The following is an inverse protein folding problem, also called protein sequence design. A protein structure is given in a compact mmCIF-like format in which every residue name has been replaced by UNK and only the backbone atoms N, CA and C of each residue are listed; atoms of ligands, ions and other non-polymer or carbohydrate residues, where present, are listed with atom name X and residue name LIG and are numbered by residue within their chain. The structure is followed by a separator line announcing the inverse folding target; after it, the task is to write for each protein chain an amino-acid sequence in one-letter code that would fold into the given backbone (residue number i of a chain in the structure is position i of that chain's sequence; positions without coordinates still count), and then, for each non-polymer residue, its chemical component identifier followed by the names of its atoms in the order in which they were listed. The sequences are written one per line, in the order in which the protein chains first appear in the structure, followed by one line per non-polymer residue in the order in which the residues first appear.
data_IF_818142260346
#
_entry.id   IF_818142260346
#
_cell.length_a   1.000
_cell.length_b   1.000
_cell.length_c   1.000
_cell.angle_alpha   90.00
_cell.angle_beta   90.00
_cell.angle_gamma   90.00
#
_symmetry.space_group_name_H-M   'P 1'
#
loop_
_entity.id
_entity.type
_entity.pdbx_description
1 polymer ?
#
# COMPACT_ATOMS: atom_id res chain seq x y z
N UNK A 1 12.76 15.64 -12.00
CA UNK A 1 12.16 14.88 -11.43
C UNK A 1 10.65 15.48 -11.40
N UNK A 2 9.89 14.38 -11.79
CA UNK A 2 8.52 14.68 -12.14
C UNK A 2 7.45 14.29 -11.30
N UNK A 3 6.15 14.92 -11.18
CA UNK A 3 5.11 14.93 -10.07
C UNK A 3 4.49 13.69 -10.72
N UNK A 4 3.87 12.84 -10.07
CA UNK A 4 2.94 12.04 -10.89
C UNK A 4 1.25 11.81 -10.68
N UNK A 5 1.62 11.87 -9.14
CA UNK A 5 0.16 11.77 -8.50
C UNK A 5 0.15 12.76 -6.98
N UNK A 6 -0.61 12.76 -6.51
CA UNK A 6 -1.03 12.99 -5.09
C UNK A 6 -1.75 11.97 -4.46
N UNK A 7 -1.24 11.55 -3.35
CA UNK A 7 -2.07 10.26 -2.67
C UNK A 7 -3.45 10.95 -1.68
N UNK A 8 -4.70 10.76 -2.40
CA UNK A 8 -5.72 10.99 -2.49
C UNK A 8 -6.26 12.19 -0.71
N UNK A 9 -6.13 10.76 -0.16
CA UNK A 9 -6.78 11.69 1.35
C UNK A 9 -5.44 12.30 1.89
N UNK A 10 -4.18 12.72 1.65
CA UNK A 10 -3.32 13.21 2.27
C UNK A 10 -2.49 14.60 1.61
N UNK A 11 -3.00 14.18 0.05
CA UNK A 11 -2.88 15.53 -1.17
C UNK A 11 -0.76 15.59 -0.69
N UNK A 12 -0.34 14.80 -0.42
CA UNK A 12 1.34 14.39 -0.41
C UNK A 12 1.28 14.49 -2.40
N UNK A 13 2.53 15.47 -2.47
CA UNK A 13 3.03 14.95 -4.27
C UNK A 13 3.72 14.13 -3.99
N UNK A 14 3.84 13.05 -4.80
CA UNK A 14 4.36 11.93 -4.66
C UNK A 14 4.91 12.14 -6.41
N UNK A 15 5.98 11.77 -6.49
CA UNK A 15 6.82 12.07 -7.90
C UNK A 15 7.76 10.59 -8.02
N UNK A 16 8.47 10.81 -9.60
CA UNK A 16 10.16 10.16 -9.99
C UNK A 16 10.88 11.02 -9.92
N UNK A 17 11.66 10.32 -9.64
CA UNK A 17 13.45 11.21 -10.25
C UNK A 17 13.83 10.18 -11.67
N UNK A 18 14.59 10.90 -11.83
CA UNK A 18 15.47 10.55 -13.40
C UNK A 18 15.92 9.15 -13.21
N UNK A 19 16.12 8.45 -11.74
CA UNK A 19 16.53 7.43 -11.75
C UNK A 19 15.39 6.49 -11.33
N UNK A 20 14.14 6.82 -11.70
CA UNK A 20 13.20 5.65 -11.29
C UNK A 20 12.42 5.83 -9.92
N UNK A 21 13.09 6.41 -9.05
CA UNK A 21 12.85 6.26 -7.43
C UNK A 21 11.87 6.82 -7.44
N UNK A 22 11.01 6.51 -6.52
CA UNK A 22 9.88 7.01 -5.66
C UNK A 22 10.10 7.89 -4.75
N UNK A 23 9.12 9.45 -5.00
CA UNK A 23 9.78 10.48 -3.88
C UNK A 23 8.30 11.14 -3.84
N UNK A 24 8.60 11.51 -2.31
CA UNK A 24 7.34 12.63 -1.84
C UNK A 24 7.94 14.27 -1.26
N UNK A 25 6.97 15.26 -1.64
CA UNK A 25 7.31 16.33 -0.99
C UNK A 25 6.82 16.19 0.49
N UNK A 26 7.93 16.31 1.30
CA UNK A 26 8.20 16.28 2.85
C UNK A 26 7.42 18.03 3.18
N UNK A 27 7.09 17.76 4.35
CA UNK A 27 6.32 19.43 5.09
C UNK A 27 7.16 20.19 4.85
N UNK A 28 8.80 19.71 5.50
CA UNK A 28 9.88 20.99 5.52
C UNK A 28 10.23 21.41 3.85
N UNK A 29 9.72 20.99 3.26
CA UNK A 29 9.84 21.71 1.42
C UNK A 29 11.00 20.54 0.79
N UNK A 30 11.56 19.70 1.52
CA UNK A 30 12.52 18.71 0.53
C UNK A 30 11.55 17.72 0.25
N UNK A 31 12.58 17.14 -1.11
CA UNK A 31 11.80 15.87 -1.34
C UNK A 31 12.26 14.50 -0.91
N UNK A 32 11.74 13.29 -0.59
CA UNK A 32 12.43 12.48 0.39
C UNK A 32 12.27 11.23 -0.23
N UNK A 33 12.74 9.92 -0.15
CA UNK A 33 12.79 9.20 -1.19
C UNK A 33 11.02 8.29 -0.09
N UNK A 34 10.23 7.58 -0.72
CA UNK A 34 9.50 6.41 -0.95
C UNK A 34 9.88 5.06 0.02
N UNK A 35 11.00 4.57 -0.81
CA UNK A 35 11.65 3.61 -0.34
C UNK A 35 12.32 3.57 0.85
N UNK A 36 13.51 4.55 1.12
CA UNK A 36 14.11 5.07 2.48
C UNK A 36 13.18 5.01 3.47
N UNK A 37 12.18 5.64 3.51
CA UNK A 37 11.09 6.10 4.33
C UNK A 37 9.70 5.68 4.47
N UNK A 38 8.90 4.75 4.98
CA UNK A 38 7.85 4.23 4.90
C UNK A 38 7.00 5.41 5.85
N UNK A 39 6.39 6.82 4.93
CA UNK A 39 5.92 7.93 5.48
C UNK A 39 4.64 7.33 6.02
N UNK A 40 3.48 7.61 6.72
CA UNK A 40 2.74 7.08 7.66
C UNK A 40 1.42 7.50 6.94
N UNK A 41 1.67 9.07 5.65
CA UNK A 41 0.21 9.31 4.85
C UNK A 41 0.14 7.63 3.42
N UNK A 42 1.49 7.20 3.57
CA UNK A 42 1.12 5.93 2.29
C UNK A 42 0.00 4.89 2.64
N UNK A 43 -0.46 4.69 4.07
CA UNK A 43 -1.46 4.46 4.44
C UNK A 43 -2.94 4.59 3.02
N UNK A 44 -3.05 5.85 2.38
CA UNK A 44 -4.03 6.78 2.17
C UNK A 44 -3.99 5.87 0.28
N UNK A 45 -2.68 5.22 -0.35
CA UNK A 45 -2.79 4.46 -1.32
C UNK A 45 -3.79 3.53 -1.45
N UNK A 46 -4.25 2.76 -0.21
CA UNK A 46 -5.33 1.83 0.10
C UNK A 46 -6.66 2.10 -0.41
N UNK A 47 -6.84 3.67 -0.38
CA UNK A 47 -8.84 3.97 -0.72
C UNK A 47 -8.61 4.17 -2.05
N UNK A 48 -7.67 3.74 -2.89
CA UNK A 48 -7.87 4.10 -4.53
C UNK A 48 -8.26 1.89 -4.64
N UNK A 49 -7.92 1.65 -3.79
CA UNK A 49 -8.66 -0.17 -4.40
C UNK A 49 -7.98 -0.50 -5.38
N UNK A 50 -8.64 -1.46 -5.81
CA UNK A 50 -8.29 -1.96 -7.43
C UNK A 50 -7.66 -1.11 -8.52
N UNK A 51 -8.42 -0.15 -8.46
CA UNK A 51 -7.80 0.57 -9.59
C UNK A 51 -6.47 1.63 -9.23
N UNK A 52 -5.81 1.28 -8.29
CA UNK A 52 -5.05 2.71 -8.05
C UNK A 52 -3.87 1.76 -9.15
N UNK A 53 -3.37 0.97 -9.67
CA UNK A 53 -2.42 0.11 -10.75
C UNK A 53 -2.32 1.05 -11.82
N UNK A 54 -3.77 0.47 -11.91
CA UNK A 54 -4.28 1.46 -13.15
C UNK A 54 -4.50 2.86 -13.67
N UNK A 55 -5.02 3.55 -12.23
CA UNK A 55 -4.40 4.99 -12.35
C UNK A 55 -3.27 5.22 -12.47
N UNK A 56 -2.13 4.88 -11.43
CA UNK A 56 -1.15 5.15 -11.26
C UNK A 56 -0.72 4.74 -13.28
N UNK A 57 -0.56 3.81 -13.77
CA UNK A 57 0.15 3.53 -15.07
C UNK A 57 -0.23 4.79 -15.93
N UNK A 58 -1.29 5.03 -16.02
CA UNK A 58 -1.94 6.14 -16.82
C UNK A 58 -1.14 7.27 -16.09
N UNK A 59 -1.47 7.71 -14.98
CA UNK A 59 -0.86 9.28 -14.98
C UNK A 59 1.13 9.32 -15.31
N UNK A 60 1.51 7.81 -14.95
CA UNK A 60 3.22 7.82 -15.36
C UNK A 60 3.22 8.50 -17.14
N UNK A 61 2.25 7.34 -17.83
CA UNK A 61 1.90 7.90 -19.17
C UNK A 61 1.36 9.25 -19.39
N UNK A 62 0.62 10.07 -18.51
CA UNK A 62 0.57 11.40 -19.01
C UNK A 62 1.54 12.36 -18.70
N UNK A 63 2.72 11.67 -18.17
CA UNK A 63 3.81 12.65 -17.96
C UNK A 63 5.04 11.81 -18.72
N UNK A 64 4.65 11.47 -19.91
CA UNK A 64 5.86 11.28 -20.16
C UNK A 64 6.98 9.86 -19.70
N UNK A 65 6.51 9.40 -18.43
CA UNK A 65 6.98 8.15 -17.99
C UNK A 65 6.72 6.59 -18.25
N UNK A 66 7.60 5.54 -18.20
CA UNK A 66 7.07 4.29 -18.37
C UNK A 66 6.29 3.96 -17.44
N UNK A 67 4.92 3.19 -18.15
CA UNK A 67 3.91 2.57 -17.24
C UNK A 67 4.22 1.72 -15.82
N UNK A 68 5.67 0.94 -16.60
CA UNK A 68 6.10 -0.64 -15.44
C UNK A 68 6.69 0.37 -14.25
N UNK A 69 7.13 1.69 -14.29
CA UNK A 69 7.34 2.10 -12.79
C UNK A 69 5.96 2.09 -11.94
N UNK A 70 4.82 2.10 -11.92
CA UNK A 70 3.45 1.73 -11.54
C UNK A 70 3.84 0.61 -10.32
N UNK A 71 4.85 -1.07 -11.02
CA UNK A 71 5.19 -1.93 -10.35
C UNK A 71 6.05 -1.99 -9.17
N UNK A 72 7.10 -0.51 -9.42
CA UNK A 72 7.77 -0.36 -8.73
C UNK A 72 7.21 0.56 -7.30
N UNK A 73 5.94 1.11 -7.18
CA UNK A 73 5.61 1.78 -6.23
C UNK A 73 5.91 0.92 -4.66
N UNK A 74 5.49 1.31 -3.90
CA UNK A 74 5.63 1.02 -2.34
C UNK A 74 4.56 -0.25 -1.56
N UNK A 75 3.70 -0.13 -2.63
CA UNK A 75 2.48 -0.92 -2.27
C UNK A 75 2.32 -1.34 -0.57
N UNK A 76 3.73 -2.40 -0.66
CA UNK A 76 3.45 -3.57 0.35
C UNK A 76 3.69 -2.32 1.82
N UNK A 77 4.51 -1.50 1.55
CA UNK A 77 4.00 -0.11 2.82
C UNK A 77 3.21 0.18 3.19
N UNK A 78 2.06 0.53 2.08
CA UNK A 78 0.63 1.04 1.99
C UNK A 78 -0.08 -0.35 2.95
N UNK A 79 -0.02 -1.18 2.64
CA UNK A 79 -0.47 -2.26 3.56
C UNK A 79 -0.45 -3.12 4.93
N UNK A 80 1.07 -2.78 5.34
CA UNK A 80 1.67 -2.82 6.23
C UNK A 80 1.05 -2.14 6.99
N UNK A 81 1.04 -0.69 6.71
CA UNK A 81 0.67 0.60 7.65
C UNK A 81 -0.34 0.27 7.82
N UNK A 82 -1.54 -0.10 6.87
CA UNK A 82 -2.81 0.12 7.11
C UNK A 82 -3.15 -1.06 8.05
N UNK A 83 -2.53 -2.47 7.89
CA UNK A 83 -2.99 -3.42 9.00
C UNK A 83 -2.38 -3.38 10.42
N UNK A 84 -1.24 -2.33 10.69
CA UNK A 84 -0.76 -2.05 11.84
C UNK A 84 -1.50 -0.81 12.28
N UNK A 85 -2.59 -0.67 11.48
CA UNK A 85 -3.14 1.01 11.84
C UNK A 85 -4.18 0.79 13.14
N UNK A 86 -4.18 1.46 14.06
CA UNK A 86 -5.51 1.61 15.29
C UNK A 86 -6.76 1.64 14.56
N UNK A 87 -6.93 2.22 13.64
CA UNK A 87 -8.02 2.26 13.21
C UNK A 87 -9.03 1.31 12.43
N UNK A 88 -10.14 1.00 12.46
CA UNK A 88 -10.90 -0.15 11.59
C UNK A 88 -10.70 0.10 10.47
N UNK A 89 -10.99 1.14 9.91
CA UNK A 89 -10.77 1.59 8.81
C UNK A 89 -9.95 1.11 7.56
N UNK A 90 -8.44 1.56 8.48
CA UNK A 90 -7.60 1.27 8.21
C UNK A 90 -7.35 -0.10 7.75
N UNK A 91 -7.52 -1.28 8.81
CA UNK A 91 -6.82 -2.43 8.80
C UNK A 91 -8.13 -3.06 7.35
N UNK A 92 -9.20 -2.93 7.83
CA UNK A 92 -10.45 -3.55 6.65
C UNK A 92 -10.09 -3.47 5.06
N UNK A 93 -8.96 -2.41 5.15
CA UNK A 93 -9.00 -1.28 3.66
C UNK A 93 -8.13 -2.41 3.76
N UNK A 94 -6.68 -2.68 4.34
CA UNK A 94 -5.31 -3.45 3.98
C UNK A 94 -5.93 -5.19 3.48
N UNK A 95 -6.76 -5.29 4.21
CA UNK A 95 -7.56 -6.93 4.53
C UNK A 95 -8.44 -7.04 2.55
N UNK A 96 -8.84 -5.91 2.55
CA UNK A 96 -9.65 -5.90 1.50
C UNK A 96 -8.84 -6.30 0.50
N UNK A 97 -7.81 -5.26 0.24
CA UNK A 97 -6.65 -5.37 -0.81
C UNK A 97 -5.68 -6.56 -0.76
N UNK A 98 -5.80 -7.11 0.22
CA UNK A 98 -4.74 -8.41 -0.01
C UNK A 98 -5.95 -9.49 -0.10
N UNK A 99 -7.06 -9.84 -0.06
CA UNK A 99 -8.48 -10.43 -0.72
C UNK A 99 -8.36 -10.06 -2.47
N UNK A 100 -8.31 -9.54 -2.62
CA UNK A 100 -7.85 -9.47 -4.09
C UNK A 100 -6.62 -9.32 -4.78
N UNK A 101 -5.62 -8.81 -4.44
CA UNK A 101 -4.57 -9.10 -5.43
C UNK A 101 -3.73 -9.96 -4.40
N UNK A 102 -4.14 -10.91 -3.70
CA UNK A 102 -3.49 -12.13 -2.90
C UNK A 102 -2.31 -11.20 -2.38
N UNK A 103 -1.38 -12.44 -2.22
CA UNK A 103 0.13 -12.27 -1.48
C UNK A 103 -0.06 -11.80 -0.08
N UNK A 104 -0.61 -12.58 0.30
CA UNK A 104 -0.77 -12.76 1.91
C UNK A 104 0.18 -13.22 2.58
N UNK A 105 0.73 -13.91 1.85
CA UNK A 105 2.34 -14.25 2.74
C UNK A 105 3.20 -13.40 3.23
N UNK A 106 3.36 -12.13 2.65
CA UNK A 106 4.61 -11.39 2.97
C UNK A 106 3.96 -10.28 3.93
N UNK A 107 2.76 -10.75 4.09
CA UNK A 107 2.42 -10.01 5.52
C UNK A 107 1.16 -10.74 6.29
N UNK A 108 1.92 -11.96 7.05
CA UNK A 108 2.01 -13.26 8.00
C UNK A 108 1.72 -12.52 9.38
N UNK A 109 2.95 -12.14 9.79
CA UNK A 109 3.02 -11.61 11.02
C UNK A 109 2.02 -10.21 11.66
N UNK A 110 1.77 -9.76 10.56
CA UNK A 110 0.74 -8.45 10.57
C UNK A 110 -0.69 -9.00 10.61
N UNK A 111 -1.10 -9.78 9.65
CA UNK A 111 -2.41 -10.58 9.81
C UNK A 111 -2.41 -11.54 11.12
N UNK A 112 -1.54 -12.06 11.26
CA UNK A 112 -1.64 -13.28 12.92
C UNK A 112 -1.53 -12.31 14.38
N UNK A 113 -0.77 -11.23 13.95
CA UNK A 113 -1.78 -10.45 15.15
C UNK A 113 -2.89 -9.59 15.24
N UNK A 114 -3.81 -9.11 13.95
CA UNK A 114 -4.58 -9.00 13.49
C UNK A 114 -5.59 -9.65 14.20
N UNK A 115 -5.38 -11.25 14.03
CA UNK A 115 -6.26 -12.26 14.45
C UNK A 115 -6.81 -12.37 15.71
N UNK A 116 -6.03 -11.55 16.88
CA UNK A 116 -6.12 -11.34 18.14
C UNK A 116 -6.53 -9.73 18.47
N UNK A 117 -6.16 -9.14 18.18
CA UNK A 117 -5.94 -7.65 18.23
C UNK A 117 -6.85 -7.07 17.18
N UNK A 118 -7.42 -7.13 16.75
CA UNK A 118 -8.16 -6.93 15.42
C UNK A 118 -9.52 -6.09 16.32
N UNK A 119 -10.13 -4.87 16.13
CA UNK A 119 -10.94 -3.92 16.51
C UNK A 119 -12.91 -5.37 16.64
N UNK A 120 -12.78 -5.47 15.80
CA UNK A 120 -13.99 -6.25 14.83
C UNK A 120 -14.00 -7.81 14.64
N UNK A 121 -15.46 -8.38 14.85
CA UNK A 121 -15.39 -9.75 14.57
C UNK A 121 -14.91 -9.83 12.88
N UNK A 122 -15.37 -8.92 12.05
CA UNK A 122 -15.10 -9.58 10.67
C UNK A 122 -13.87 -8.66 10.27
N UNK A 123 -12.80 -8.45 11.01
CA UNK A 123 -11.51 -8.21 10.46
C UNK A 123 -10.66 -9.32 11.46
N UNK A 124 -11.31 -9.54 12.53
CA UNK A 124 -10.07 -10.80 13.31
C UNK A 124 -10.52 -12.38 11.90
N UNK A 125 -12.23 -12.20 11.50
CA UNK A 125 -12.23 -13.55 10.95
C UNK A 125 -11.50 -13.10 9.63
N UNK A 126 -11.32 -12.31 9.08
CA UNK A 126 -11.09 -12.01 7.26
C UNK A 126 -9.36 -12.27 7.62
N UNK A 127 -8.81 -11.82 9.11
CA UNK A 127 -7.24 -11.80 8.87
C UNK A 127 -6.98 -13.57 8.95
N UNK A 128 -7.98 -14.21 9.56
CA UNK A 128 -7.43 -15.53 10.04
C UNK A 128 -7.64 -16.48 8.87
N UNK A 129 -9.28 -16.36 7.91
CA UNK A 129 -8.66 -16.49 6.67
C UNK A 129 -7.91 -16.70 5.16
N UNK A 130 -7.11 -15.24 5.55
CA UNK A 130 -5.80 -14.96 4.86
C UNK A 130 -4.64 -15.90 5.34
N UNK A 131 -4.69 -15.83 6.93
CA UNK A 131 -3.78 -16.28 7.10
C UNK A 131 -3.83 -18.15 6.93
N UNK A 132 -4.81 -18.47 6.82
CA UNK A 132 -5.12 -20.29 6.63
C UNK A 132 -4.61 -19.83 4.82
N UNK A 133 -5.33 -19.16 4.04
CA UNK A 133 -4.76 -19.46 2.52
C UNK A 133 -3.11 -19.28 2.27
N UNK A 134 -2.74 -18.42 3.15
CA UNK A 134 -1.12 -18.16 2.68
C UNK A 134 -0.21 -19.12 2.82
N UNK A 135 -0.66 -19.84 4.42
CA UNK A 135 -0.46 -21.27 4.48
C UNK A 135 -0.27 -22.15 3.52
N UNK A 136 -1.62 -22.47 2.95
CA UNK A 136 -1.66 -23.48 1.98
C UNK A 136 -1.21 -23.34 1.17
N UNK A 137 -0.92 -21.92 0.51
CA UNK A 137 0.06 -21.75 -0.64
C UNK A 137 1.42 -22.13 -0.11
N UNK A 138 1.94 -21.95 0.65
CA UNK A 138 2.99 -21.88 1.28
C UNK A 138 3.89 -23.55 1.18
N UNK A 139 2.88 -24.16 1.08
CA UNK A 139 3.13 -26.16 1.05
C UNK A 139 3.44 -26.68 -0.32
N UNK A 140 2.59 -25.70 -1.05
CA UNK A 140 2.94 -26.14 -2.62
C UNK A 140 3.56 -26.17 -3.07
#
# INVERSE_FOLDING_TARGET
MVVVTELSASRIPVGVTGAGEWVYLAREGGWSSLTHSSPVFLVTALQHGAAFHSDLQERLVAVGLTPSLADTFPVDSSIRLGLTWPTEFWQQAALDWLEREGRAEAFLPELEALVHTGGTQQIRHTARRLVWAARQQARE
#
